data_IF_330237394173
#
_entry.id   IF_330237394173
#
_cell.length_a   1.000
_cell.length_b   1.000
_cell.length_c   1.000
_cell.angle_alpha   90.00
_cell.angle_beta   90.00
_cell.angle_gamma   90.00
#
_symmetry.space_group_name_H-M   'P 1'
#
loop_
_entity.id
_entity.type
_entity.pdbx_description
1 polymer ?
#
# COMPACT_ATOMS: atom_id res chain seq x y z
N UNK A 1 12.19 -1.37 4.78
CA UNK A 1 10.68 -0.75 5.31
C UNK A 1 9.64 -0.83 4.65
N UNK A 2 10.01 -0.64 3.22
CA UNK A 2 9.20 -1.43 1.88
C UNK A 2 8.59 -3.37 2.49
N UNK A 3 9.27 -3.85 2.61
CA UNK A 3 8.77 -5.02 3.17
C UNK A 3 8.26 -4.70 4.33
N UNK A 4 8.21 -4.24 5.47
CA UNK A 4 7.46 -4.14 6.74
C UNK A 4 5.99 -3.95 6.60
N UNK A 5 6.25 -2.66 5.79
CA UNK A 5 5.05 -1.62 5.42
C UNK A 5 3.82 -2.68 4.51
N UNK A 6 4.45 -3.62 3.88
CA UNK A 6 3.55 -4.54 2.76
C UNK A 6 3.15 -5.35 3.17
N UNK A 7 4.15 -6.28 4.58
CA UNK A 7 3.47 -7.25 5.43
C UNK A 7 2.21 -6.88 6.27
N UNK A 8 2.30 -5.51 6.57
CA UNK A 8 1.35 -4.80 7.63
C UNK A 8 0.22 -4.61 6.91
N UNK A 9 0.34 -4.44 5.42
CA UNK A 9 -1.26 -3.98 4.69
C UNK A 9 -1.65 -5.46 4.34
N UNK A 10 -0.99 -6.39 3.77
CA UNK A 10 -1.36 -7.71 3.84
C UNK A 10 -1.71 -8.62 4.98
N UNK A 11 -0.99 -9.05 6.05
CA UNK A 11 -1.73 -9.55 6.76
C UNK A 11 -2.58 -8.57 8.41
N UNK A 12 -2.33 -7.58 8.09
CA UNK A 12 -3.04 -6.39 8.94
C UNK A 12 -4.18 -6.73 9.66
N UNK A 13 -5.41 -6.14 10.44
CA UNK A 13 -6.33 -6.33 10.22
C UNK A 13 -6.62 -4.93 9.50
N UNK A 14 -7.77 -4.66 8.57
CA UNK A 14 -8.08 -3.47 8.00
C UNK A 14 -9.22 -2.65 8.61
N UNK A 15 -9.29 -3.31 10.08
CA UNK A 15 -10.29 -2.86 11.13
C UNK A 15 -11.84 -3.43 10.62
N UNK A 16 -11.70 -4.63 10.69
CA UNK A 16 -13.10 -5.60 10.87
C UNK A 16 -14.29 -5.21 12.02
N UNK A 17 -15.41 -4.94 11.25
CA UNK A 17 -16.46 -4.94 12.01
C UNK A 17 -16.83 -6.31 12.94
N UNK A 18 -16.95 -6.16 14.34
CA UNK A 18 -17.01 -7.61 15.46
C UNK A 18 -18.85 -7.90 14.52
N UNK A 19 -18.86 -9.15 14.56
CA UNK A 19 -20.34 -9.58 14.73
C UNK A 19 -20.92 -9.58 15.81
N UNK A 20 -21.93 -8.97 16.19
CA UNK A 20 -23.13 -9.36 17.40
C UNK A 20 -23.15 -10.69 17.80
N UNK A 21 -22.79 -10.58 19.08
CA UNK A 21 -22.70 -12.56 20.07
C UNK A 21 -24.43 -12.91 20.39
N UNK A 22 -25.12 -11.93 20.17
CA UNK A 22 -26.46 -12.11 20.60
C UNK A 22 -27.49 -11.58 19.10
N UNK A 23 -28.54 -11.95 18.99
CA UNK A 23 -29.36 -11.54 17.77
C UNK A 23 -29.94 -9.84 17.89
N UNK A 24 -29.42 -9.38 16.60
CA UNK A 24 -29.40 -8.00 16.77
C UNK A 24 -31.28 -7.70 16.57
N UNK A 25 -32.16 -6.64 17.48
CA UNK A 25 -33.29 -6.18 17.22
C UNK A 25 -32.93 -5.33 16.31
N UNK A 26 -33.63 -5.06 14.94
CA UNK A 26 -33.74 -4.01 14.27
C UNK A 26 -35.10 -3.13 14.11
N UNK A 27 -35.52 -3.32 15.13
CA UNK A 27 -36.89 -2.56 15.45
C UNK A 27 -36.49 -1.03 15.97
N UNK A 28 -35.69 -0.91 16.30
CA UNK A 28 -35.27 0.23 16.68
C UNK A 28 -35.09 1.69 15.79
N UNK A 29 -33.89 0.97 15.03
CA UNK A 29 -33.52 2.19 13.73
C UNK A 29 -34.80 2.52 12.71
N UNK A 30 -36.26 1.35 12.70
CA UNK A 30 -36.90 1.55 11.82
C UNK A 30 -38.12 2.97 12.47
N UNK A 31 -37.90 2.86 13.96
CA UNK A 31 -38.93 3.90 14.84
C UNK A 31 -38.00 5.42 14.62
N UNK A 32 -36.73 5.37 14.30
CA UNK A 32 -35.96 6.65 14.82
C UNK A 32 -36.31 7.38 13.49
N UNK A 33 -36.77 7.00 12.33
CA UNK A 33 -36.46 7.65 11.02
C UNK A 33 -37.74 8.54 10.36
N UNK A 34 -38.76 8.12 12.01
CA UNK A 34 -39.77 9.10 12.06
C UNK A 34 -39.75 10.31 13.25
N UNK A 35 -38.70 10.60 13.96
CA UNK A 35 -38.37 11.99 14.74
C UNK A 35 -37.65 12.67 14.97
N UNK A 36 -37.44 13.34 14.03
CA UNK A 36 -35.82 14.16 14.07
C UNK A 36 -34.73 13.98 15.32
N UNK A 37 -33.52 13.63 14.64
CA UNK A 37 -32.71 13.77 15.99
C UNK A 37 -31.47 13.65 15.27
N UNK A 38 -30.78 15.07 14.64
CA UNK A 38 -29.49 15.39 14.04
C UNK A 38 -28.52 15.31 14.36
N UNK A 39 -27.91 13.90 15.49
CA UNK A 39 -26.99 13.19 16.26
C UNK A 39 -26.28 11.61 16.29
N UNK A 40 -27.11 11.23 15.41
CA UNK A 40 -26.54 10.11 15.07
C UNK A 40 -26.41 9.83 14.05
N UNK A 41 -25.16 10.38 13.04
CA UNK A 41 -25.18 10.31 11.83
C UNK A 41 -24.50 9.02 11.58
N UNK A 42 -25.21 8.32 11.07
CA UNK A 42 -25.29 6.86 9.71
C UNK A 42 -24.67 5.78 10.44
N UNK A 43 -25.26 4.96 11.64
CA UNK A 43 -25.42 4.02 11.87
C UNK A 43 -26.13 3.37 10.37
N UNK A 44 -25.38 1.94 10.10
CA UNK A 44 -26.23 1.63 8.94
C UNK A 44 -26.31 -0.05 9.21
N UNK A 45 -27.24 -0.86 8.61
CA UNK A 45 -27.09 -2.46 8.94
C UNK A 45 -26.86 -2.69 7.77
N UNK A 46 -25.96 -3.78 8.19
CA UNK A 46 -25.50 -5.03 7.06
C UNK A 46 -26.62 -6.28 7.15
N UNK A 47 -27.19 -6.37 6.35
CA UNK A 47 -27.96 -7.61 6.14
C UNK A 47 -27.34 -9.13 5.93
N UNK A 48 -25.92 -9.05 5.33
CA UNK A 48 -25.44 -10.47 5.33
C UNK A 48 -24.12 -10.75 6.34
N UNK A 49 -24.13 -9.64 7.05
CA UNK A 49 -22.91 -9.77 8.31
C UNK A 49 -24.16 -9.54 9.49
N UNK A 50 -25.48 -9.60 9.23
CA UNK A 50 -26.36 -9.13 10.52
C UNK A 50 -25.66 -8.20 11.71
N UNK A 51 -25.46 -7.48 11.25
CA UNK A 51 -24.70 -6.44 11.93
C UNK A 51 -25.00 -4.93 11.14
N UNK A 52 -24.73 -4.29 12.94
CA UNK A 52 -24.57 -2.67 13.11
C UNK A 52 -23.38 -1.96 12.27
N UNK A 53 -23.58 -1.33 11.21
CA UNK A 53 -22.34 -0.75 10.28
C UNK A 53 -22.56 0.63 11.02
N UNK A 54 -20.84 0.67 11.87
CA UNK A 54 -20.52 2.36 11.78
C UNK A 54 -20.42 3.11 11.10
N UNK A 55 -20.39 4.63 11.14
CA UNK A 55 -20.64 5.42 9.99
C UNK A 55 -19.28 5.36 8.89
N UNK A 56 -19.87 5.06 7.72
CA UNK A 56 -18.03 4.97 6.30
C UNK A 56 -17.78 3.47 6.79
N UNK A 57 -18.50 2.29 7.47
CA UNK A 57 -17.83 1.18 7.47
C UNK A 57 -18.73 0.47 5.54
N UNK A 58 -18.18 -0.62 4.88
CA UNK A 58 -19.04 -1.00 4.31
C UNK A 58 -18.56 -2.56 4.03
N UNK A 59 -19.48 -3.41 3.49
CA UNK A 59 -19.46 -4.93 3.45
C UNK A 59 -18.31 -4.95 2.32
N UNK A 60 -17.62 -5.42 2.66
CA UNK A 60 -16.47 -6.34 1.37
C UNK A 60 -17.03 -7.94 0.56
N UNK A 61 -17.56 -7.70 -0.48
CA UNK A 61 -17.87 -8.95 -1.15
C UNK A 61 -17.61 -9.93 -1.20
N UNK A 62 -16.23 -9.81 -1.33
CA UNK A 62 -14.61 -10.34 -1.65
C UNK A 62 -14.45 -11.52 0.00
N UNK A 63 -14.46 -10.25 0.47
CA UNK A 63 -13.77 -10.38 2.19
C UNK A 63 -14.67 -11.27 3.30
N UNK A 64 -16.37 -11.27 2.80
CA UNK A 64 -17.12 -11.26 3.60
C UNK A 64 -17.28 -11.17 4.52
N UNK A 65 -16.35 -9.57 4.73
CA UNK A 65 -16.93 -8.86 6.20
C UNK A 65 -16.86 -7.54 6.14
N UNK A 66 -17.68 -6.85 6.91
CA UNK A 66 -17.74 -5.32 7.10
C UNK A 66 -16.47 -5.24 7.67
N UNK A 67 -15.87 -3.64 6.90
CA UNK A 67 -14.54 -2.80 7.20
C UNK A 67 -15.16 -1.64 7.66
N UNK A 68 -14.18 -1.41 8.44
CA UNK A 68 -14.36 -0.16 9.41
C UNK A 68 -13.73 1.14 8.38
N UNK A 69 -14.40 2.09 7.95
CA UNK A 69 -13.94 3.44 6.79
C UNK A 69 -13.24 2.91 5.89
N UNK A 70 -13.84 1.81 5.47
CA UNK A 70 -13.44 1.00 4.12
C UNK A 70 -12.62 1.48 2.76
N UNK A 71 -11.33 1.31 2.27
CA UNK A 71 -11.83 2.51 1.21
C UNK A 71 -12.11 1.38 0.26
N UNK A 72 -10.90 0.50 -0.02
CA UNK A 72 -10.97 -0.68 -1.15
C UNK A 72 -10.74 -2.10 -0.84
N UNK A 73 -11.32 -3.60 -1.61
CA UNK A 73 -10.39 -4.13 -1.45
C UNK A 73 -9.48 -4.41 -2.48
N UNK A 74 -7.80 -4.53 -2.37
CA UNK A 74 -6.87 -4.69 -3.48
C UNK A 74 -6.13 -6.07 -3.34
N UNK A 75 -6.27 -6.53 -4.58
CA UNK A 75 -5.96 -7.95 -5.35
C UNK A 75 -4.39 -8.28 -5.01
N UNK A 76 -3.78 -7.26 -4.95
CA UNK A 76 -2.35 -7.04 -4.54
C UNK A 76 -1.46 -7.57 -3.45
N UNK A 77 -2.54 -6.61 -2.37
CA UNK A 77 -2.29 -7.47 -0.59
C UNK A 77 -2.88 -8.35 -0.59
N UNK A 78 -4.27 -8.80 -0.98
CA UNK A 78 -4.97 -9.59 -0.83
C UNK A 78 -5.87 -9.42 0.21
N UNK A 79 -5.98 -8.33 0.76
CA UNK A 79 -6.97 -8.14 1.75
C UNK A 79 -7.56 -6.42 1.62
N UNK A 80 -8.48 -6.50 2.15
CA UNK A 80 -9.54 -4.83 2.44
C UNK A 80 -8.25 -3.53 2.89
N UNK A 81 -8.44 -2.91 2.19
CA UNK A 81 -7.71 -0.88 2.78
C UNK A 81 -8.80 -0.55 3.37
N UNK A 82 -8.73 -0.72 5.00
CA UNK A 82 -9.44 0.17 5.94
C UNK A 82 -8.76 0.61 6.68
N UNK A 83 -9.36 1.53 8.00
CA UNK A 83 -8.74 2.04 8.84
C UNK A 83 -7.59 1.71 9.83
N UNK A 84 -7.77 0.30 10.04
CA UNK A 84 -6.46 0.08 10.93
C UNK A 84 -5.05 -0.18 9.90
N UNK A 85 -5.26 -0.39 8.71
CA UNK A 85 -3.84 -0.71 7.85
C UNK A 85 -3.55 0.00 6.43
N UNK A 86 -4.47 1.43 6.56
CA UNK A 86 -4.48 2.34 5.57
C UNK A 86 -3.49 3.14 5.19
N UNK A 87 -2.51 3.16 6.75
CA UNK A 87 -1.33 3.75 7.06
C UNK A 87 -0.41 3.14 6.35
N UNK A 88 -0.53 1.81 6.75
CA UNK A 88 0.78 0.90 6.05
C UNK A 88 0.48 0.60 4.59
N UNK A 89 -0.24 0.91 4.27
CA UNK A 89 -1.14 0.33 2.53
C UNK A 89 -0.22 2.30 1.99
N UNK A 90 -0.09 3.06 2.18
CA UNK A 90 0.06 4.35 2.07
C UNK A 90 1.43 4.38 1.83
N UNK A 91 2.28 3.91 3.06
CA UNK A 91 3.39 3.88 3.03
C UNK A 91 4.18 2.69 2.08
N UNK A 92 3.06 1.21 1.82
CA UNK A 92 3.76 1.01 0.96
C UNK A 92 3.94 1.11 -0.78
N UNK A 93 3.07 1.90 -0.72
CA UNK A 93 3.09 2.77 -2.16
C UNK A 93 3.86 3.87 -2.19
N UNK A 94 4.36 4.45 -1.39
CA UNK A 94 5.23 5.41 -1.51
C UNK A 94 6.33 4.90 -1.31
N UNK A 95 7.09 3.76 -0.85
CA UNK A 95 8.36 2.94 -0.73
C UNK A 95 8.53 2.66 -2.19
N UNK A 96 7.47 1.90 -3.02
CA UNK A 96 7.38 1.41 -3.99
C UNK A 96 7.38 2.32 -4.96
N UNK A 97 7.10 3.13 -4.90
CA UNK A 97 7.53 4.57 -6.08
C UNK A 97 8.76 4.83 -6.13
N UNK A 98 9.08 4.88 -4.69
CA UNK A 98 11.00 5.13 -4.19
C UNK A 98 11.67 4.45 -5.11
N UNK A 99 11.42 3.01 -4.79
CA UNK A 99 11.94 1.75 -5.56
C UNK A 99 12.21 1.62 -7.15
N UNK A 100 10.78 2.32 -7.31
CA UNK A 100 10.84 2.26 -8.88
C UNK A 100 12.10 3.39 -9.58
N UNK A 101 11.73 4.71 -8.91
CA UNK A 101 12.47 6.08 -9.57
C UNK A 101 14.00 5.31 -9.63
N UNK A 102 14.61 4.69 -8.15
CA UNK A 102 15.47 4.16 -7.77
C UNK A 102 15.89 3.25 -9.44
N UNK A 103 15.61 2.33 -9.59
CA UNK A 103 15.47 1.39 -10.60
C UNK A 103 15.71 1.94 -11.59
N UNK A 104 14.88 2.56 -11.96
CA UNK A 104 14.66 3.32 -13.28
C UNK A 104 16.13 3.86 -13.85
N UNK A 105 16.35 5.06 -12.52
CA UNK A 105 17.49 5.67 -12.70
C UNK A 105 18.70 4.85 -12.78
N UNK A 106 18.79 3.85 -11.79
CA UNK A 106 20.35 2.70 -12.25
C UNK A 106 20.20 2.09 -13.62
N UNK A 107 18.64 1.95 -14.35
CA UNK A 107 18.89 1.25 -15.79
C UNK A 107 19.16 3.09 -16.52
N UNK A 108 18.49 4.37 -16.34
CA UNK A 108 18.97 4.97 -17.30
C UNK A 108 20.83 5.35 -17.23
N UNK A 109 21.37 5.55 -15.93
CA UNK A 109 22.38 5.29 -15.77
C UNK A 109 23.62 3.98 -16.92
N UNK A 110 23.07 3.05 -16.60
CA UNK A 110 23.56 2.05 -17.29
C UNK A 110 23.77 2.01 -18.65
N UNK A 111 22.37 2.75 -19.43
CA UNK A 111 22.03 2.93 -20.55
C UNK A 111 22.66 4.39 -21.27
N UNK A 112 23.13 5.30 -20.00
CA UNK A 112 23.74 6.78 -20.25
C UNK A 112 24.88 6.95 -20.38
N UNK A 113 25.68 5.91 -19.15
CA UNK A 113 27.00 5.28 -19.51
C UNK A 113 27.69 3.83 -20.05
N UNK A 114 27.63 4.09 -21.33
CA UNK A 114 27.60 2.87 -22.07
C UNK A 114 29.40 2.23 -21.00
N UNK A 115 29.93 1.28 -20.58
CA UNK A 115 30.91 0.77 -20.21
C UNK A 115 32.15 0.55 -21.26
N UNK A 116 31.69 1.52 -22.70
CA UNK A 116 32.33 1.51 -23.38
C UNK A 116 33.46 2.70 -22.86
N UNK A 117 32.67 3.68 -22.59
CA UNK A 117 33.46 5.35 -21.65
C UNK A 117 34.19 4.56 -20.56
N UNK A 118 34.53 3.85 -19.92
CA UNK A 118 34.67 2.85 -18.42
C UNK A 118 36.08 2.06 -19.51
N UNK A 119 35.81 1.03 -20.87
CA UNK A 119 37.09 0.52 -21.72
C UNK A 119 38.07 1.90 -22.08
N UNK A 120 37.17 2.85 -22.58
CA UNK A 120 38.29 4.06 -23.31
C UNK A 120 38.89 4.70 -22.48
N UNK A 121 38.79 5.04 -21.00
CA UNK A 121 39.37 5.35 -20.25
C UNK A 121 40.64 4.80 -19.16
N UNK A 122 40.09 3.16 -19.95
CA UNK A 122 40.91 2.39 -18.93
C UNK A 122 42.36 2.21 -20.19
N UNK A 123 41.64 2.02 -21.57
CA UNK A 123 43.30 1.96 -22.80
C UNK A 123 43.69 3.40 -22.86
N UNK A 124 43.20 4.27 -22.51
CA UNK A 124 43.76 5.38 -22.48
C UNK A 124 45.19 5.38 -21.64
N UNK A 125 44.51 5.48 -20.17
CA UNK A 125 45.64 4.94 -18.90
C UNK A 125 46.79 4.66 -18.70
N UNK A 126 46.43 3.25 -19.78
CA UNK A 126 47.12 2.15 -20.01
C UNK A 126 48.46 2.88 -21.24
N UNK A 127 47.79 3.18 -22.19
CA UNK A 127 48.93 4.43 -23.14
C UNK A 127 49.69 5.07 -22.57
N UNK A 128 49.38 6.20 -21.24
CA UNK A 128 49.18 7.07 -20.75
C UNK A 128 50.60 6.63 -19.82
N UNK A 129 50.35 5.47 -19.35
CA UNK A 129 51.47 4.52 -18.06
C UNK A 129 52.18 4.58 -19.02
N UNK A 130 52.35 3.53 -20.44
CA UNK A 130 54.19 2.96 -21.21
C UNK A 130 54.36 4.25 -21.37
N UNK A 131 53.90 5.69 -21.58
CA UNK A 131 54.68 6.67 -22.16
C UNK A 131 55.58 7.13 -21.57
N UNK A 132 56.03 6.81 -20.33
CA UNK A 132 56.71 7.67 -19.21
C UNK A 132 58.34 6.57 -18.70
N UNK A 133 58.61 5.85 -20.00
CA UNK A 133 59.77 5.25 -19.27
C UNK A 133 60.78 5.25 -20.84
N UNK A 134 61.87 6.65 -20.86
CA UNK A 134 62.85 6.66 -21.70
C UNK A 134 63.99 5.24 -21.43
N UNK A 135 63.53 4.42 -22.41
CA UNK A 135 64.92 3.35 -22.49
C UNK A 135 66.05 4.17 -22.74
N UNK A 136 66.93 4.63 -21.59
CA UNK A 136 68.22 4.97 -22.26
C UNK A 136 69.26 3.46 -21.71
N UNK A 137 70.24 3.30 -22.65
CA UNK A 137 70.99 2.31 -23.09
C UNK A 137 72.11 2.99 -21.99
#
# INVERSE_FOLDING_TARGET
MLLICHTRAVFGDPGVVPLPDTALDFSDLRSTSSNNSRNNEDWTVCNRCETYRPPRAHHCRICHRCVRRMDHHCPWINNCVGELNQKYFIQFLFYTGLASLYAMGLVLATWVWPLDRISASRAEGYEGGVAGSPIQM
#
